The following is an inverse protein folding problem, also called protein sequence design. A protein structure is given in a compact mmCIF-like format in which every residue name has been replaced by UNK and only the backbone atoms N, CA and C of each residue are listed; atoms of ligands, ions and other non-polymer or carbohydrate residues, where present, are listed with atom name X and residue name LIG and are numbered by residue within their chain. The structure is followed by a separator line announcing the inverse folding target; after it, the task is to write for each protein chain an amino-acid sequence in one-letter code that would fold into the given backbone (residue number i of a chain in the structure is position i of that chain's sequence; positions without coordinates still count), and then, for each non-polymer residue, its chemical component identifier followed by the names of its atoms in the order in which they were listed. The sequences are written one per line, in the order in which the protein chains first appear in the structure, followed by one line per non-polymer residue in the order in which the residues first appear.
data_IF_487536294035
#
_entry.id   IF_487536294035
#
_cell.length_a   1.000
_cell.length_b   1.000
_cell.length_c   1.000
_cell.angle_alpha   90.00
_cell.angle_beta   90.00
_cell.angle_gamma   90.00
#
_symmetry.space_group_name_H-M   'P 1'
#
loop_
_entity.id
_entity.type
_entity.pdbx_description
1 polymer ?
#
# COMPACT_ATOMS: atom_id res chain seq x y z
N UNK A 1 7.87 16.20 7.65
CA UNK A 1 9.82 17.10 7.22
C UNK A 1 9.51 18.52 7.43
N UNK A 2 11.01 19.00 7.00
CA UNK A 2 11.72 20.03 7.62
C UNK A 2 11.50 20.82 6.47
N UNK A 3 10.96 20.19 5.58
CA UNK A 3 11.48 20.59 4.17
C UNK A 3 10.84 22.37 3.75
N UNK A 4 10.32 22.65 4.59
CA UNK A 4 9.57 23.97 4.54
C UNK A 4 10.74 25.46 5.13
N UNK A 5 11.73 24.49 6.05
CA UNK A 5 12.72 25.31 6.01
C UNK A 5 12.91 26.66 7.42
N UNK A 6 11.46 26.33 8.13
CA UNK A 6 10.81 27.39 8.73
C UNK A 6 10.49 28.91 8.11
N UNK A 7 9.97 28.41 7.01
CA UNK A 7 9.42 29.36 6.43
C UNK A 7 7.94 29.19 5.91
N UNK A 8 6.98 29.71 6.51
CA UNK A 8 5.30 30.06 6.37
C UNK A 8 4.85 29.55 5.34
N UNK A 9 5.20 30.70 4.43
CA UNK A 9 4.75 30.46 2.81
C UNK A 9 5.22 30.32 2.01
N UNK A 10 6.58 28.96 2.37
CA UNK A 10 6.96 28.03 1.85
C UNK A 10 5.87 26.64 2.32
N UNK A 11 6.07 26.90 3.70
CA UNK A 11 4.93 25.93 4.19
C UNK A 11 3.41 25.02 3.36
N UNK A 12 3.04 26.55 3.34
CA UNK A 12 2.07 26.93 2.53
C UNK A 12 2.01 26.36 0.89
N UNK A 13 3.52 26.74 0.52
CA UNK A 13 3.24 26.30 -0.74
C UNK A 13 3.28 24.67 -0.90
N UNK A 14 4.46 24.28 0.09
CA UNK A 14 3.92 22.67 0.28
C UNK A 14 2.82 22.28 0.19
N UNK A 15 1.42 22.85 1.20
CA UNK A 15 0.37 22.22 1.23
C UNK A 15 -0.04 21.77 -0.17
N UNK A 16 -0.62 23.27 -0.88
CA UNK A 16 -1.44 23.37 -2.28
C UNK A 16 -0.04 22.29 -3.30
N UNK A 17 0.86 22.04 -3.38
CA UNK A 17 1.36 21.13 -4.03
C UNK A 17 1.21 19.64 -3.71
N UNK A 18 1.17 19.82 -2.30
CA UNK A 18 0.59 18.16 -1.68
C UNK A 18 -0.75 18.01 -2.37
N UNK A 19 -1.78 18.45 -2.54
CA UNK A 19 -2.66 18.84 -2.67
C UNK A 19 -3.41 18.46 -4.04
N UNK A 20 -2.46 19.62 -4.97
CA UNK A 20 -2.43 19.38 -6.10
C UNK A 20 -2.31 17.84 -6.98
N UNK A 21 -0.95 17.80 -5.89
CA UNK A 21 -0.45 15.86 -5.79
C UNK A 21 -1.17 14.80 -5.85
N UNK A 22 -2.59 15.30 -5.50
CA UNK A 22 -3.63 13.52 -4.57
C UNK A 22 -3.45 13.41 -3.23
N UNK A 23 -2.73 14.22 -2.51
CA UNK A 23 -2.04 13.45 -1.24
C UNK A 23 -3.25 13.93 -0.26
N UNK A 24 -3.52 12.34 0.31
CA UNK A 24 -5.07 12.61 1.58
C UNK A 24 -4.40 13.70 2.79
N UNK A 25 -3.43 13.49 2.97
CA UNK A 25 -2.65 14.13 4.26
C UNK A 25 -1.05 14.91 3.90
N UNK A 26 -1.08 16.27 4.95
CA UNK A 26 0.69 16.50 4.64
C UNK A 26 0.87 16.38 6.17
N UNK A 27 1.86 16.14 6.15
CA UNK A 27 2.58 15.96 7.44
C UNK A 27 3.70 16.35 7.65
N UNK A 28 3.61 17.74 8.94
CA UNK A 28 4.97 18.49 9.70
C UNK A 28 5.49 17.51 10.43
N UNK A 29 5.94 18.06 11.51
CA UNK A 29 7.65 17.92 12.34
C UNK A 29 7.52 18.78 13.51
N UNK A 30 7.39 18.87 14.58
CA UNK A 30 6.76 19.46 15.72
C UNK A 30 7.74 19.10 17.00
N UNK A 31 9.19 20.04 17.21
CA UNK A 31 9.73 19.72 18.30
C UNK A 31 10.49 21.12 18.83
N UNK A 32 11.71 21.06 19.82
CA UNK A 32 12.79 22.12 20.38
C UNK A 32 13.87 21.05 19.95
N UNK A 33 14.91 21.51 19.67
CA UNK A 33 16.02 21.19 19.82
C UNK A 33 16.44 20.51 21.25
N UNK A 34 16.05 21.70 22.52
CA UNK A 34 16.44 21.65 23.58
C UNK A 34 15.32 20.19 24.21
N UNK A 35 13.94 20.18 23.54
CA UNK A 35 13.83 18.35 24.56
C UNK A 35 13.57 17.41 23.58
N UNK A 36 14.25 17.44 22.20
CA UNK A 36 14.51 16.79 21.32
C UNK A 36 16.03 16.05 21.50
N UNK A 37 17.11 16.68 21.45
CA UNK A 37 18.33 15.82 21.56
C UNK A 37 19.34 16.40 22.39
N UNK A 38 20.16 15.59 23.13
CA UNK A 38 21.24 16.14 24.04
C UNK A 38 22.12 16.84 23.01
N UNK A 39 22.66 17.79 23.63
CA UNK A 39 23.96 19.53 23.14
C UNK A 39 25.26 17.98 22.52
N UNK A 40 25.21 16.64 22.93
CA UNK A 40 26.23 16.25 22.55
C UNK A 40 25.96 15.14 21.42
N UNK A 41 25.01 14.90 20.55
CA UNK A 41 24.51 13.74 19.94
C UNK A 41 24.90 14.74 18.65
N UNK A 42 25.79 12.83 17.76
CA UNK A 42 26.55 13.13 16.42
C UNK A 42 25.68 12.80 15.54
N UNK A 43 25.99 13.23 14.50
CA UNK A 43 25.11 13.05 13.02
C UNK A 43 25.37 11.71 12.68
N UNK A 44 24.05 11.28 12.34
CA UNK A 44 23.60 10.04 11.66
C UNK A 44 23.67 9.82 10.42
N UNK A 45 23.92 10.87 9.55
CA UNK A 45 23.28 11.41 8.05
C UNK A 45 24.47 12.19 7.23
N UNK A 46 24.46 11.46 6.13
CA UNK A 46 25.70 11.85 5.01
C UNK A 46 25.91 13.25 5.66
N UNK A 47 27.42 13.03 5.91
CA UNK A 47 27.98 14.71 5.85
C UNK A 47 27.96 15.19 4.57
N UNK A 48 28.42 14.38 3.70
CA UNK A 48 28.66 15.30 2.20
C UNK A 48 27.06 15.89 1.55
N UNK A 49 26.18 15.71 2.31
CA UNK A 49 24.68 16.33 1.54
C UNK A 49 24.33 17.30 2.70
N UNK A 50 24.15 16.79 3.58
CA UNK A 50 24.14 17.51 5.23
C UNK A 50 25.76 18.42 5.70
N UNK A 51 26.75 19.02 6.21
CA UNK A 51 27.72 19.35 6.93
C UNK A 51 27.91 19.33 8.04
N UNK A 52 26.73 19.65 8.84
CA UNK A 52 26.48 19.37 10.58
C UNK A 52 26.39 18.38 10.61
N UNK A 53 27.71 18.58 12.07
CA UNK A 53 28.32 17.23 12.88
C UNK A 53 27.54 17.06 14.00
N UNK A 54 26.20 17.92 14.37
CA UNK A 54 25.70 18.20 15.65
C UNK A 54 23.90 17.72 15.08
N UNK A 55 23.12 16.73 15.88
CA UNK A 55 21.74 16.73 15.44
C UNK A 55 21.22 18.17 16.47
N UNK A 56 22.01 18.38 17.36
CA UNK A 56 21.34 19.46 18.48
C UNK A 56 21.32 20.69 17.26
N UNK A 57 22.56 20.93 16.30
CA UNK A 57 22.72 21.64 15.71
C UNK A 57 21.79 21.86 14.50
N UNK A 58 21.69 20.81 14.26
CA UNK A 58 20.44 20.31 12.71
C UNK A 58 19.27 20.76 13.24
N UNK A 59 18.70 20.48 14.23
CA UNK A 59 17.55 20.40 14.97
C UNK A 59 17.16 21.65 14.87
N UNK A 60 17.99 22.89 15.60
CA UNK A 60 18.05 24.14 16.23
C UNK A 60 17.97 25.30 14.91
N UNK A 61 18.38 24.03 13.65
CA UNK A 61 18.34 25.18 12.77
C UNK A 61 16.95 25.65 12.09
N UNK A 62 15.98 24.40 12.46
CA UNK A 62 14.53 24.64 11.88
C UNK A 62 13.85 24.21 12.80
N UNK A 63 13.99 24.50 14.25
CA UNK A 63 12.67 24.76 14.97
C UNK A 63 12.06 26.16 15.24
N UNK A 64 12.25 26.73 14.09
CA UNK A 64 11.72 27.42 13.98
C UNK A 64 10.24 28.23 14.02
N UNK A 65 9.46 26.89 14.16
CA UNK A 65 8.13 27.01 14.09
C UNK A 65 7.23 26.77 15.67
N UNK A 66 6.11 26.83 15.78
CA UNK A 66 5.86 26.62 17.37
C UNK A 66 4.36 26.88 16.98
N UNK A 67 3.29 27.07 18.10
CA UNK A 67 1.95 26.61 18.34
C UNK A 67 1.45 27.90 17.72
N UNK A 68 1.80 28.81 17.51
CA UNK A 68 1.05 29.58 16.24
C UNK A 68 1.20 29.48 14.85
N UNK A 69 2.19 29.04 14.84
CA UNK A 69 2.74 28.44 13.25
C UNK A 69 1.68 27.17 12.59
N UNK A 70 2.03 26.01 13.82
CA UNK A 70 0.94 24.93 13.49
C UNK A 70 -0.40 25.27 13.16
N UNK A 71 -0.75 26.19 14.24
CA UNK A 71 -2.40 26.88 13.81
C UNK A 71 -2.61 27.22 12.74
N UNK A 72 -1.85 28.27 12.65
CA UNK A 72 -1.54 28.96 11.32
C UNK A 72 -1.86 27.83 10.08
N UNK A 73 -0.93 27.03 10.12
CA UNK A 73 -0.91 26.01 9.19
C UNK A 73 -2.30 24.12 8.90
N UNK A 74 -2.86 24.46 10.00
CA UNK A 74 -4.12 23.85 10.61
C UNK A 74 -5.22 24.63 9.76
N UNK A 75 -5.51 25.60 10.01
CA UNK A 75 -6.24 26.28 9.34
C UNK A 75 -5.85 26.86 7.64
N UNK A 76 -4.88 26.27 7.53
CA UNK A 76 -4.54 26.35 6.12
C UNK A 76 -4.74 24.97 4.91
N UNK A 77 -4.67 24.03 5.70
CA UNK A 77 -4.91 22.92 5.70
C UNK A 77 -6.73 22.37 5.22
N UNK A 78 -6.90 23.04 6.58
CA UNK A 78 -8.51 22.82 6.52
C UNK A 78 -9.14 24.19 4.84
N UNK A 79 -8.53 25.45 4.46
CA UNK A 79 -9.19 25.82 3.61
C UNK A 79 -8.49 24.85 2.46
N UNK A 80 -7.10 23.86 2.10
CA UNK A 80 -6.49 23.83 0.94
C UNK A 80 -7.50 21.98 0.83
N UNK A 81 -8.56 22.02 1.43
CA UNK A 81 -9.19 20.65 2.44
C UNK A 81 -8.08 19.21 2.05
N UNK A 82 -7.11 19.38 2.61
CA UNK A 82 -5.82 17.96 2.70
C UNK A 82 -5.74 18.08 4.05
N UNK A 83 -5.68 16.76 5.07
CA UNK A 83 -6.03 16.47 6.29
C UNK A 83 -4.36 16.81 6.67
N UNK A 84 -4.17 18.07 7.89
CA UNK A 84 -3.28 18.43 8.83
C UNK A 84 -2.44 17.03 9.52
N UNK A 85 -1.50 16.81 9.65
CA UNK A 85 -0.80 15.80 10.54
C UNK A 85 0.56 16.99 10.76
N UNK A 86 1.01 16.28 12.09
CA UNK A 86 2.19 16.60 12.54
C UNK A 86 3.01 15.44 13.56
N UNK A 87 4.50 15.19 13.33
CA UNK A 87 4.78 14.39 14.61
C UNK A 87 5.59 15.12 15.89
N UNK A 88 4.64 14.94 17.12
CA UNK A 88 5.09 15.51 17.71
C UNK A 88 7.01 14.15 18.39
N UNK A 89 7.75 15.25 19.09
CA UNK A 89 8.81 14.81 19.74
C UNK A 89 9.01 15.27 20.85
N UNK A 90 7.77 15.44 21.63
CA UNK A 90 8.29 15.85 22.58
C UNK A 90 6.10 16.04 23.62
N UNK A 91 6.13 15.98 24.84
CA UNK A 91 4.84 16.01 25.51
C UNK A 91 4.29 17.64 25.28
N UNK A 92 4.71 18.55 25.34
CA UNK A 92 4.68 20.08 25.11
C UNK A 92 3.80 20.37 23.15
N UNK A 93 4.69 19.47 22.85
CA UNK A 93 4.08 19.32 21.17
C UNK A 93 3.15 18.28 20.93
N UNK A 94 3.03 17.08 21.74
CA UNK A 94 1.92 16.29 21.43
C UNK A 94 0.83 16.60 22.34
N UNK A 95 0.86 17.36 23.68
CA UNK A 95 -0.04 18.20 24.42
C UNK A 95 -1.22 19.50 23.45
N UNK A 96 -0.16 20.26 22.82
CA UNK A 96 -1.00 21.20 22.03
C UNK A 96 -1.48 20.42 20.45
N UNK A 97 -1.00 19.78 19.76
CA UNK A 97 -1.09 19.27 18.71
C UNK A 97 -2.22 18.38 19.02
N UNK A 98 -2.43 17.90 20.08
CA UNK A 98 -3.90 17.22 20.31
C UNK A 98 -4.91 17.96 20.44
N UNK A 99 -5.24 19.40 19.95
CA UNK A 99 -6.19 20.10 19.06
C UNK A 99 -6.33 20.35 18.05
N UNK A 100 -5.39 20.05 17.11
CA UNK A 100 -5.18 20.68 16.02
C UNK A 100 -5.13 18.96 15.03
N UNK A 101 -5.04 17.73 15.81
CA UNK A 101 -5.25 16.70 15.10
C UNK A 101 -6.27 15.61 15.05
N UNK A 102 -6.33 14.37 14.16
CA UNK A 102 -7.71 13.65 15.01
C UNK A 102 -6.75 12.36 14.87
N UNK A 103 -5.10 12.16 14.31
CA UNK A 103 -4.30 10.94 14.39
C UNK A 103 -2.93 11.35 14.71
N UNK A 104 -2.39 10.76 15.48
CA UNK A 104 -0.85 10.77 15.79
C UNK A 104 -0.14 10.05 15.05
N UNK A 105 0.89 10.28 14.90
CA UNK A 105 2.24 10.02 14.45
C UNK A 105 3.22 9.76 15.28
N UNK A 106 4.09 8.50 16.00
CA UNK A 106 4.72 8.33 16.18
C UNK A 106 6.14 7.43 15.35
N UNK A 107 7.11 8.56 15.34
CA UNK A 107 8.33 8.38 14.36
C UNK A 107 8.57 6.62 15.24
N UNK A 108 9.68 6.23 14.20
CA UNK A 108 10.35 5.48 14.74
C UNK A 108 11.29 5.52 15.55
N UNK A 109 11.72 6.59 15.75
CA UNK A 109 12.90 7.01 17.13
C UNK A 109 12.51 6.89 18.38
N UNK A 110 10.80 6.72 18.49
CA UNK A 110 10.40 6.58 19.86
C UNK A 110 9.83 5.52 19.98
N UNK A 111 9.84 3.90 19.13
CA UNK A 111 9.13 3.18 19.35
C UNK A 111 8.96 2.74 20.67
N UNK A 112 10.06 2.59 21.29
CA UNK A 112 10.74 2.33 23.06
C UNK A 112 10.46 3.26 23.56
N UNK A 113 10.21 4.54 23.37
CA UNK A 113 9.84 5.50 24.29
C UNK A 113 7.72 5.44 24.80
N UNK A 114 7.99 4.22 25.88
CA UNK A 114 7.24 3.93 26.89
C UNK A 114 6.24 5.24 27.43
N UNK A 115 6.93 6.10 27.98
CA UNK A 115 6.61 7.12 28.65
C UNK A 115 5.71 8.33 27.84
N UNK A 116 6.40 8.62 26.57
CA UNK A 116 6.03 9.19 25.19
C UNK A 116 4.90 8.20 24.82
N UNK A 117 4.80 7.49 24.19
CA UNK A 117 3.48 6.79 23.75
C UNK A 117 2.88 6.48 24.73
N UNK A 118 2.74 6.07 25.75
CA UNK A 118 1.75 6.36 26.70
C UNK A 118 0.68 7.63 27.27
N UNK A 119 1.56 8.51 27.22
CA UNK A 119 0.65 10.12 27.37
C UNK A 119 0.03 10.38 26.08
N UNK A 120 0.70 9.82 24.73
CA UNK A 120 -0.35 10.07 23.48
C UNK A 120 -1.53 9.10 23.83
N UNK A 121 -1.49 8.03 24.68
CA UNK A 121 -2.50 7.30 24.68
C UNK A 121 -3.74 7.76 25.18
N UNK A 122 -2.85 8.59 26.62
CA UNK A 122 -4.42 9.44 27.27
C UNK A 122 -5.12 10.69 26.52
N UNK A 123 -4.67 10.59 24.92
CA UNK A 123 -5.58 11.36 24.48
C UNK A 123 -6.97 10.65 23.62
N UNK A 124 -6.59 9.51 23.77
CA UNK A 124 -7.95 8.27 22.89
C UNK A 124 -7.99 8.79 21.78
N UNK A 125 -6.54 9.10 20.81
CA UNK A 125 -6.88 9.58 19.04
C UNK A 125 -6.09 7.80 18.86
N UNK A 126 -6.66 8.01 17.19
CA UNK A 126 -5.81 6.38 16.45
C UNK A 126 -4.58 6.92 16.64
N UNK A 127 -3.58 5.81 16.17
CA UNK A 127 -2.09 6.16 16.39
C UNK A 127 -1.48 5.70 14.99
N UNK A 128 -0.52 6.22 14.40
CA UNK A 128 0.13 5.86 13.15
C UNK A 128 1.75 5.74 14.21
N UNK A 129 2.21 4.42 13.99
CA UNK A 129 3.24 4.13 14.60
C UNK A 129 4.67 3.60 13.59
N UNK A 130 5.81 4.42 13.18
CA UNK A 130 6.50 3.53 12.21
C UNK A 130 7.43 2.53 13.09
N UNK A 131 7.96 1.64 12.63
CA UNK A 131 8.93 0.86 13.25
C UNK A 131 9.99 0.65 12.43
N UNK A 132 10.92 1.50 12.03
CA UNK A 132 12.14 1.63 11.57
C UNK A 132 13.10 1.43 12.56
N UNK A 133 14.31 0.53 12.31
CA UNK A 133 15.21 0.45 13.54
C UNK A 133 14.81 -0.61 14.62
N UNK A 134 13.92 -1.10 14.61
CA UNK A 134 13.19 -2.10 15.28
C UNK A 134 12.94 -3.58 15.37
N UNK A 135 13.02 -4.45 16.35
CA UNK A 135 12.59 -6.04 16.24
C UNK A 135 11.34 -6.13 15.86
N UNK A 136 10.91 -7.44 15.94
CA UNK A 136 9.79 -7.83 16.28
C UNK A 136 9.20 -7.44 17.58
N UNK A 137 10.08 -8.12 18.78
CA UNK A 137 9.81 -7.65 19.85
C UNK A 137 9.42 -6.63 20.65
N UNK A 138 10.03 -5.59 20.13
CA UNK A 138 10.03 -4.32 20.09
C UNK A 138 9.10 -3.31 19.42
N UNK A 139 8.43 -4.33 18.45
CA UNK A 139 6.94 -3.85 17.85
C UNK A 139 5.96 -4.07 19.40
N UNK A 140 5.98 -5.15 18.94
CA UNK A 140 4.76 -6.22 20.14
C UNK A 140 5.34 -5.71 21.29
N UNK A 141 5.85 -5.17 22.15
CA UNK A 141 6.01 -4.13 23.28
C UNK A 141 5.14 -3.16 22.99
N UNK A 142 5.45 -2.07 22.22
CA UNK A 142 4.98 -1.13 21.90
C UNK A 142 3.63 -0.90 21.45
N UNK A 143 2.94 -2.09 20.81
CA UNK A 143 1.64 -2.06 20.34
C UNK A 143 0.76 -2.87 21.39
N UNK A 144 1.34 -3.25 22.55
CA UNK A 144 0.93 -4.08 23.83
C UNK A 144 0.67 -2.42 24.85
N UNK A 145 1.37 -1.08 24.56
CA UNK A 145 1.19 -0.66 25.43
C UNK A 145 -0.09 0.67 24.87
N UNK A 146 -0.15 0.59 23.85
CA UNK A 146 -0.90 1.12 22.75
C UNK A 146 -2.90 0.71 23.06
N UNK A 147 -2.44 -0.89 22.63
CA UNK A 147 -3.36 -1.65 23.44
C UNK A 147 -4.08 -1.51 24.57
N UNK A 148 -3.10 -1.70 25.69
CA UNK A 148 -3.65 -1.58 26.96
C UNK A 148 -4.11 0.06 27.12
N UNK A 149 -4.43 0.75 26.37
CA UNK A 149 -5.03 1.87 26.35
C UNK A 149 -6.45 1.74 25.57
N UNK A 150 -6.53 1.35 24.69
CA UNK A 150 -7.81 1.24 24.25
C UNK A 150 -7.21 1.99 22.70
N UNK A 151 -6.53 2.36 22.49
CA UNK A 151 -6.10 3.34 21.16
C UNK A 151 -6.46 2.18 19.48
N UNK A 152 -6.81 3.13 18.38
CA UNK A 152 -6.44 2.25 17.21
C UNK A 152 -5.25 2.25 16.95
N UNK A 153 -4.72 1.47 16.38
CA UNK A 153 -3.21 1.15 15.98
C UNK A 153 -2.88 1.17 14.93
N UNK A 154 -1.92 1.81 13.58
CA UNK A 154 -1.58 1.62 12.42
C UNK A 154 -0.18 1.12 12.18
N UNK A 155 0.40 0.36 12.01
CA UNK A 155 1.72 0.04 12.11
C UNK A 155 2.65 0.06 10.58
N UNK A 156 3.27 1.44 10.54
CA UNK A 156 4.31 1.29 9.10
C UNK A 156 5.34 0.42 9.21
N UNK A 157 5.86 -0.21 8.00
CA UNK A 157 7.14 -0.66 7.89
C UNK A 157 8.17 0.76 7.67
N UNK A 158 9.28 0.51 7.86
CA UNK A 158 10.14 1.66 7.74
C UNK A 158 11.89 1.37 8.24
N UNK A 159 12.93 1.73 7.08
CA UNK A 159 14.15 1.43 7.31
C UNK A 159 14.21 3.40 8.15
N UNK A 160 15.00 3.39 8.96
CA UNK A 160 15.47 4.53 9.92
C UNK A 160 16.72 4.60 8.82
N UNK A 161 16.91 4.71 7.59
CA UNK A 161 18.39 5.14 7.05
C UNK A 161 18.11 5.91 5.88
N UNK A 162 18.44 7.44 5.99
CA UNK A 162 18.54 8.62 4.40
C UNK A 162 19.57 8.66 3.85
N UNK A 163 19.35 8.09 2.52
CA UNK A 163 18.63 7.59 2.30
C UNK A 163 18.71 6.29 2.51
N UNK A 164 17.30 5.45 2.07
CA UNK A 164 17.22 3.86 2.09
C UNK A 164 17.43 3.50 0.81
N UNK A 165 18.79 2.69 0.60
CA UNK A 165 18.82 2.02 -0.30
C UNK A 165 17.95 0.73 -0.87
N UNK A 166 17.97 0.94 -2.39
CA UNK A 166 16.47 -0.15 -2.87
C UNK A 166 16.34 -1.69 -2.37
N UNK A 167 17.73 -2.39 -2.21
CA UNK A 167 18.21 -3.56 -1.74
C UNK A 167 18.12 -3.82 -0.20
N UNK A 168 18.22 -2.28 0.66
CA UNK A 168 17.30 -2.54 1.99
C UNK A 168 16.29 -2.15 2.51
N UNK A 169 15.37 -1.61 1.13
CA UNK A 169 14.31 -1.68 1.54
C UNK A 169 13.56 -2.48 2.12
N UNK A 170 13.64 -3.49 2.09
CA UNK A 170 13.40 -4.80 2.37
C UNK A 170 11.38 -4.75 2.48
N UNK A 171 10.53 -4.60 1.36
CA UNK A 171 9.68 -4.29 1.22
C UNK A 171 8.32 -5.64 1.72
N UNK A 172 9.10 -6.81 1.33
CA UNK A 172 8.90 -7.84 1.88
C UNK A 172 8.44 -8.36 3.61
N UNK A 173 9.06 -7.60 4.64
CA UNK A 173 8.67 -6.92 6.24
C UNK A 173 6.93 -7.04 5.85
N UNK A 174 7.03 -5.78 5.05
CA UNK A 174 5.11 -5.54 5.19
C UNK A 174 4.51 -6.51 5.29
N UNK A 175 4.63 -7.84 4.42
CA UNK A 175 3.37 -9.22 4.75
C UNK A 175 4.26 -9.87 5.83
N UNK A 176 5.27 -9.89 6.43
CA UNK A 176 5.50 -10.29 7.75
C UNK A 176 5.02 -9.97 8.84
N UNK A 177 4.70 -8.45 8.87
CA UNK A 177 4.25 -7.54 10.04
C UNK A 177 2.86 -7.53 9.64
N UNK A 178 2.04 -8.09 8.31
CA UNK A 178 0.56 -8.44 8.12
C UNK A 178 0.13 -9.96 9.22
N UNK A 179 1.26 -10.88 9.30
CA UNK A 179 1.28 -11.99 9.83
C UNK A 179 1.56 -11.99 11.17
N UNK A 180 2.34 -11.21 11.76
CA UNK A 180 2.47 -11.23 13.40
C UNK A 180 1.58 -10.43 13.89
N UNK A 181 1.13 -8.85 13.33
CA UNK A 181 0.22 -7.87 13.98
C UNK A 181 -1.42 -7.93 12.73
N UNK A 182 -2.29 -9.08 12.81
CA UNK A 182 -3.18 -9.26 11.99
C UNK A 182 -4.52 -8.04 12.25
N UNK A 183 -4.16 -7.96 13.53
CA UNK A 183 -5.22 -6.68 13.95
C UNK A 183 -5.54 -4.98 13.90
N UNK A 184 -3.90 -5.29 12.88
CA UNK A 184 -3.64 -3.68 12.86
C UNK A 184 -3.46 -3.14 10.96
N UNK A 185 -3.77 -2.18 10.12
CA UNK A 185 -3.51 -1.84 9.39
C UNK A 185 -1.98 -1.73 9.06
N UNK A 186 -1.47 -2.37 7.77
CA UNK A 186 -0.19 -2.32 8.14
C UNK A 186 0.36 -1.08 6.80
N UNK A 187 1.40 -0.06 6.90
CA UNK A 187 1.59 0.93 5.67
C UNK A 187 2.75 0.46 5.56
N UNK A 188 3.82 1.66 5.13
CA UNK A 188 4.94 1.81 4.61
C UNK A 188 5.37 3.54 4.80
N UNK A 189 6.38 3.54 5.58
CA UNK A 189 7.37 5.08 5.66
C UNK A 189 8.63 4.70 4.58
N UNK A 190 8.50 5.58 3.56
CA UNK A 190 9.77 5.59 2.91
C UNK A 190 10.49 6.04 2.63
N UNK A 191 12.15 5.88 3.29
CA UNK A 191 13.43 6.80 2.49
C UNK A 191 13.95 6.54 1.11
N UNK A 192 13.58 5.51 0.38
CA UNK A 192 14.43 5.69 -0.87
C UNK A 192 14.54 6.65 -1.25
N UNK A 193 15.06 7.15 -2.46
CA UNK A 193 14.99 8.02 -3.86
C UNK A 193 13.93 7.64 -4.46
N UNK A 194 12.96 8.73 -4.65
CA UNK A 194 12.08 9.01 -5.53
C UNK A 194 11.75 7.91 -6.92
N UNK A 195 12.89 8.51 -7.50
CA UNK A 195 13.08 7.23 -8.83
C UNK A 195 11.82 7.65 -9.60
N UNK A 196 11.45 6.43 -9.77
CA UNK A 196 9.59 5.88 -10.77
C UNK A 196 8.75 6.01 -9.68
N UNK A 197 8.63 6.01 -8.57
CA UNK A 197 7.97 5.83 -7.59
C UNK A 197 7.71 4.34 -7.44
N UNK A 198 8.47 3.02 -8.04
CA UNK A 198 8.21 1.54 -8.15
C UNK A 198 8.14 0.98 -6.66
N UNK A 199 8.87 1.57 -5.62
CA UNK A 199 8.90 1.27 -4.18
C UNK A 199 7.61 1.24 -3.45
N UNK A 200 7.13 2.56 -3.79
CA UNK A 200 5.80 2.92 -3.02
C UNK A 200 4.71 2.18 -3.93
N UNK A 201 4.98 1.60 -5.10
CA UNK A 201 4.13 0.96 -5.94
C UNK A 201 3.96 -0.64 -5.70
N UNK A 202 5.14 -1.06 -5.26
CA UNK A 202 5.34 -2.37 -4.76
C UNK A 202 4.79 -2.71 -3.30
N UNK A 203 5.13 -1.57 -2.43
CA UNK A 203 4.47 -1.84 -1.26
C UNK A 203 3.40 -1.77 -0.96
N UNK A 204 2.39 -0.90 -2.03
CA UNK A 204 0.81 -1.26 -1.94
C UNK A 204 0.10 -2.89 -2.46
N UNK A 205 0.87 -2.92 -3.33
CA UNK A 205 0.67 -4.58 -3.86
C UNK A 205 1.08 -5.53 -2.81
N UNK A 206 1.94 -5.42 -1.93
CA UNK A 206 2.48 -6.01 -0.79
C UNK A 206 1.34 -5.95 -0.05
N UNK A 207 0.36 -5.18 0.37
CA UNK A 207 -1.04 -4.48 0.95
C UNK A 207 -0.84 -3.28 2.54
N UNK A 208 0.34 -2.69 1.40
CA UNK A 208 0.52 -1.69 2.98
C UNK A 208 -0.98 -0.39 2.27
N UNK A 209 -1.48 -0.57 3.49
CA UNK A 209 -2.89 0.20 3.70
C UNK A 209 -2.44 1.98 3.57
N UNK A 210 -1.20 2.51 4.06
CA UNK A 210 -0.82 3.44 4.15
C UNK A 210 0.87 4.06 3.75
N UNK A 211 0.72 4.87 3.03
CA UNK A 211 1.63 5.29 2.31
C UNK A 211 2.44 6.93 3.17
N UNK A 212 3.84 6.90 3.22
CA UNK A 212 4.32 8.07 3.82
C UNK A 212 5.94 8.22 2.96
N UNK A 213 5.91 9.27 3.03
CA UNK A 213 7.25 10.10 1.92
C UNK A 213 7.39 11.23 2.28
N UNK A 214 8.86 11.47 2.77
CA UNK A 214 9.25 13.01 2.54
C UNK A 214 8.54 13.64 1.21
N UNK A 215 8.06 15.01 1.38
CA UNK A 215 7.69 16.01 0.19
C UNK A 215 8.41 17.19 -0.06
N UNK A 216 8.69 17.73 -1.20
CA UNK A 216 9.58 18.49 -1.43
C UNK A 216 8.92 19.32 -2.75
N UNK A 217 9.11 20.79 -2.32
CA UNK A 217 8.62 21.37 -4.03
C UNK A 217 10.01 21.55 -4.88
N UNK A 218 11.18 21.13 -4.65
CA UNK A 218 12.43 20.88 -4.99
C UNK A 218 13.70 20.05 -4.56
N UNK A 219 14.03 19.20 -5.20
CA UNK A 219 15.03 17.76 -4.88
C UNK A 219 16.39 18.21 -4.91
N UNK A 220 16.31 19.23 -5.54
CA UNK A 220 18.24 19.71 -5.72
C UNK A 220 18.30 20.50 -4.60
N UNK A 221 17.41 21.04 -3.67
CA UNK A 221 17.91 22.13 -3.17
C UNK A 221 18.59 21.48 -1.77
N UNK A 222 19.61 21.87 -1.23
CA UNK A 222 20.53 21.23 -0.24
C UNK A 222 19.86 21.14 1.00
N UNK A 223 20.56 20.20 1.52
CA UNK A 223 20.06 19.61 3.18
C UNK A 223 19.43 18.39 3.15
N UNK A 224 19.37 17.36 4.21
CA UNK A 224 19.15 16.11 4.39
C UNK A 224 17.86 15.50 3.79
N UNK A 225 17.14 16.56 3.90
CA UNK A 225 15.71 16.01 2.86
C UNK A 225 15.08 16.19 2.09
N UNK A 226 15.91 16.97 1.23
CA UNK A 226 15.37 17.47 0.28
C UNK A 226 15.08 16.07 -1.36
N UNK A 227 16.61 15.74 -1.33
CA UNK A 227 16.77 14.68 -2.64
C UNK A 227 16.26 13.32 -2.44
N UNK A 228 16.08 12.66 -1.40
CA UNK A 228 15.08 12.07 -0.96
C UNK A 228 13.83 11.83 -0.92
N UNK A 229 13.23 13.00 -0.69
CA UNK A 229 11.75 13.19 -1.20
C UNK A 229 11.00 13.36 -2.83
N UNK A 230 9.65 13.02 -2.19
CA UNK A 230 8.67 13.05 -3.84
C UNK A 230 8.63 14.81 -4.10
N UNK A 231 8.10 14.99 -5.15
CA UNK A 231 7.82 16.03 -5.50
C UNK A 231 6.34 16.28 -5.78
N UNK A 232 5.65 17.01 -6.37
CA UNK A 232 4.06 17.09 -6.54
C UNK A 232 4.06 16.15 -8.09
N UNK A 233 4.82 16.24 -8.93
CA UNK A 233 4.98 15.69 -10.06
C UNK A 233 5.28 13.97 -9.59
N UNK A 234 5.53 13.59 -8.91
CA UNK A 234 6.07 11.95 -8.55
C UNK A 234 4.65 11.88 -7.95
N UNK A 235 4.25 12.13 -7.05
CA UNK A 235 3.09 11.82 -6.60
C UNK A 235 1.89 11.89 -7.60
N UNK A 236 1.96 12.76 -8.02
CA UNK A 236 0.43 12.60 -9.17
C UNK A 236 0.77 11.25 -10.13
N UNK A 237 2.35 10.82 -10.50
CA UNK A 237 2.60 9.92 -11.01
C UNK A 237 2.09 8.80 -10.56
N UNK A 238 2.46 9.02 -9.29
CA UNK A 238 2.70 7.39 -8.18
C UNK A 238 0.72 7.31 -7.99
N UNK A 239 0.24 8.40 -7.92
CA UNK A 239 -1.19 7.97 -7.94
C UNK A 239 -1.86 7.53 -9.19
N UNK A 240 -1.48 7.85 -9.98
CA UNK A 240 -1.97 7.76 -11.31
C UNK A 240 -2.24 6.27 -12.04
N UNK A 241 -0.68 5.55 -11.54
CA UNK A 241 -0.08 4.25 -11.38
C UNK A 241 -1.07 3.57 -10.70
N UNK A 242 -1.49 3.83 -8.82
CA UNK A 242 -1.89 3.53 -8.30
C UNK A 242 -3.78 3.02 -8.83
N UNK A 243 -5.01 4.10 -9.62
CA UNK A 243 -5.57 3.84 -10.25
C UNK A 243 -5.43 2.95 -11.64
N UNK A 244 -4.18 2.59 -12.58
CA UNK A 244 -4.17 2.01 -13.21
C UNK A 244 -3.65 0.30 -12.67
N UNK A 245 -3.62 0.37 -11.40
CA UNK A 245 -2.93 -1.18 -10.78
C UNK A 245 -4.06 -1.69 -9.99
N UNK A 246 -5.07 -0.78 -10.04
CA UNK A 246 -6.21 -1.22 -9.60
C UNK A 246 -7.52 -1.68 -10.35
N UNK A 247 -7.54 -0.81 -11.74
CA UNK A 247 -7.88 -1.33 -12.60
C UNK A 247 -7.18 -2.96 -13.05
N UNK A 248 -6.12 -3.14 -12.63
CA UNK A 248 -5.73 -4.29 -13.36
C UNK A 248 -5.83 -5.67 -12.76
N UNK A 249 -6.35 -5.36 -11.41
CA UNK A 249 -6.26 -6.25 -10.36
C UNK A 249 -7.71 -7.14 -11.03
N UNK A 250 -8.17 -6.10 -10.52
CA UNK A 250 -9.72 -6.41 -10.69
C UNK A 250 -10.13 -7.58 -9.51
N UNK A 251 -11.31 -8.46 -9.97
CA UNK A 251 -11.88 -9.12 -8.97
C UNK A 251 -10.73 -10.30 -8.53
N UNK A 252 -10.74 -10.21 -6.84
CA UNK A 252 -10.00 -11.40 -6.58
C UNK A 252 -10.62 -12.94 -6.34
N UNK A 253 -11.50 -13.04 -6.61
CA UNK A 253 -12.75 -14.26 -7.14
C UNK A 253 -12.28 -14.52 -8.48
N UNK A 254 -11.62 -15.93 -8.61
CA UNK A 254 -11.30 -16.73 -9.98
C UNK A 254 -12.90 -17.00 -10.66
N UNK A 255 -12.94 -16.60 -12.15
CA UNK A 255 -14.23 -16.78 -12.06
C UNK A 255 -13.82 -16.27 -13.37
N UNK A 256 -15.11 -16.81 -14.82
CA UNK A 256 -14.98 -16.54 -16.39
C UNK A 256 -15.64 -14.90 -16.19
N UNK A 257 -15.34 -13.92 -16.79
CA UNK A 257 -15.48 -12.52 -17.55
C UNK A 257 -16.81 -12.84 -18.46
N UNK A 258 -17.67 -11.78 -18.88
CA UNK A 258 -18.43 -11.26 -19.62
C UNK A 258 -17.77 -11.76 -21.16
N UNK A 259 -16.54 -11.08 -21.28
CA UNK A 259 -16.13 -11.01 -22.56
C UNK A 259 -15.07 -12.27 -22.62
N UNK A 260 -15.28 -13.13 -21.87
CA UNK A 260 -14.74 -14.53 -22.34
C UNK A 260 -15.27 -15.39 -22.88
N UNK A 261 -17.26 -15.24 -23.32
CA UNK A 261 -18.16 -15.51 -23.04
C UNK A 261 -17.91 -16.55 -24.88
N UNK A 262 -17.93 -15.78 -25.69
CA UNK A 262 -17.44 -15.65 -26.94
C UNK A 262 -16.59 -16.86 -27.27
N UNK A 263 -15.54 -16.76 -26.33
CA UNK A 263 -14.01 -18.02 -26.65
C UNK A 263 -15.10 -19.14 -25.37
N UNK A 264 -15.77 -19.25 -24.36
CA UNK A 264 -16.46 -20.44 -24.12
C UNK A 264 -16.99 -20.84 -24.69
N UNK A 265 -18.14 -20.40 -25.63
CA UNK A 265 -18.64 -21.16 -26.69
C UNK A 265 -17.87 -21.83 -27.74
N UNK A 266 -16.93 -20.68 -28.33
CA UNK A 266 -16.41 -21.13 -29.89
C UNK A 266 -15.34 -21.58 -29.60
N UNK A 267 -13.87 -21.46 -28.47
CA UNK A 267 -13.08 -22.12 -28.01
C UNK A 267 -13.39 -23.85 -27.75
N UNK A 268 -13.74 -23.54 -27.00
CA UNK A 268 -14.26 -25.30 -26.22
C UNK A 268 -14.52 -25.74 -27.16
N UNK A 269 -14.57 -27.26 -26.14
CA UNK A 269 -15.09 -28.15 -27.33
C UNK A 269 -16.16 -28.83 -27.05
N UNK A 270 -16.81 -29.80 -27.85
CA UNK A 270 -17.83 -30.14 -27.91
C UNK A 270 -17.38 -31.72 -28.09
N UNK A 271 -17.96 -33.04 -28.21
CA UNK A 271 -17.92 -34.61 -28.41
C UNK A 271 -18.46 -34.43 -30.07
N UNK A 272 -17.55 -34.80 -30.61
CA UNK A 272 -17.93 -35.07 -32.24
C UNK A 272 -17.79 -36.55 -32.29
N UNK A 273 -19.17 -37.22 -33.30
CA UNK A 273 -18.56 -38.20 -34.44
C UNK A 273 -17.63 -38.23 -35.38
N UNK A 274 -16.66 -39.60 -34.74
CA UNK A 274 -15.08 -39.30 -35.43
C UNK A 274 -15.79 -40.43 -37.18
N UNK A 275 -16.72 -41.35 -36.89
CA UNK A 275 -17.35 -42.33 -38.24
C UNK A 275 -19.16 -41.81 -37.85
N UNK A 276 -19.82 -42.96 -39.10
CA UNK A 276 -20.69 -42.61 -39.16
C UNK A 276 -21.41 -43.88 -38.05
N UNK A 277 -22.37 -43.32 -36.98
CA UNK A 277 -22.89 -43.98 -36.15
C UNK A 277 -24.76 -44.64 -36.37
N UNK A 278 -24.76 -45.30 -36.64
CA UNK A 278 -26.55 -45.87 -36.77
C UNK A 278 -27.34 -45.58 -35.71
N UNK A 279 -28.62 -45.36 -35.73
CA UNK A 279 -29.07 -45.79 -34.93
C UNK A 279 -29.64 -46.81 -34.11
N UNK A 280 -29.50 -47.18 -33.18
CA UNK A 280 -29.43 -47.89 -31.98
C UNK A 280 -27.99 -48.79 -31.55
N UNK A 281 -26.94 -48.16 -32.44
CA UNK A 281 -25.91 -48.46 -31.67
C UNK A 281 -24.99 -47.94 -30.74
N UNK A 282 -24.46 -49.05 -30.14
CA UNK A 282 -23.58 -48.63 -28.89
C UNK A 282 -22.97 -47.56 -29.01
N UNK A 283 -22.68 -46.13 -27.89
CA UNK A 283 -21.43 -45.38 -28.57
C UNK A 283 -20.44 -45.99 -28.05
N UNK A 284 -19.12 -46.06 -28.80
CA UNK A 284 -18.44 -46.92 -28.02
C UNK A 284 -16.83 -45.34 -27.92
N UNK A 285 -15.58 -45.02 -27.39
CA UNK A 285 -14.68 -44.31 -27.64
C UNK A 285 -13.85 -44.51 -28.85
N UNK A 286 -14.05 -45.01 -30.07
CA UNK A 286 -13.89 -45.14 -30.90
C UNK A 286 -14.61 -44.68 -32.10
N UNK A 287 -15.84 -44.17 -31.75
CA UNK A 287 -16.89 -43.56 -32.60
C UNK A 287 -16.94 -42.10 -32.06
N UNK A 288 -16.27 -41.78 -31.03
CA UNK A 288 -15.89 -40.03 -30.34
C UNK A 288 -14.50 -39.70 -31.10
N UNK A 289 -14.61 -38.36 -30.70
CA UNK A 289 -13.55 -37.49 -30.81
C UNK A 289 -13.71 -35.92 -30.20
N UNK A 290 -12.89 -35.49 -30.27
CA UNK A 290 -13.26 -33.73 -29.50
C UNK A 290 -12.79 -32.63 -30.34
N UNK A 291 -13.41 -31.20 -30.42
CA UNK A 291 -13.65 -30.64 -32.02
C UNK A 291 -14.31 -29.12 -31.15
N UNK A 292 -13.86 -28.21 -31.44
CA UNK A 292 -14.45 -26.76 -31.67
C UNK A 292 -15.04 -26.58 -32.35
N UNK A 293 -16.63 -26.18 -32.22
CA UNK A 293 -17.09 -25.27 -30.85
C UNK A 293 -17.53 -26.31 -29.81
N UNK A 294 -17.89 -25.43 -28.50
CA UNK A 294 -18.30 -26.09 -26.98
C UNK A 294 -20.01 -26.28 -27.39
N UNK A 295 -20.71 -26.01 -27.94
CA UNK A 295 -22.04 -25.92 -28.34
C UNK A 295 -22.62 -27.09 -28.26
N UNK A 296 -21.83 -28.20 -28.01
CA UNK A 296 -22.97 -29.65 -27.80
C UNK A 296 -22.29 -30.11 -26.52
N UNK A 297 -22.28 -31.70 -26.28
CA UNK A 297 -21.97 -32.40 -25.20
C UNK A 297 -20.00 -32.14 -25.13
N UNK A 298 -20.11 -31.52 -23.52
CA UNK A 298 -18.46 -31.40 -23.52
C UNK A 298 -18.07 -32.47 -23.32
N UNK A 299 -16.43 -32.79 -23.86
CA UNK A 299 -15.83 -33.98 -23.65
C UNK A 299 -15.84 -34.33 -22.15
N UNK A 300 -15.59 -33.82 -20.79
CA UNK A 300 -15.92 -34.12 -19.88
C UNK A 300 -17.02 -34.77 -19.26
N UNK A 301 -18.12 -34.73 -20.38
CA UNK A 301 -19.24 -36.08 -19.73
C UNK A 301 -19.04 -37.02 -20.63
N UNK A 302 -17.52 -37.74 -20.97
CA UNK A 302 -17.23 -38.98 -22.15
C UNK A 302 -17.64 -40.05 -21.60
N UNK A 303 -17.48 -40.42 -20.35
CA UNK A 303 -18.02 -42.06 -19.61
C UNK A 303 -19.47 -42.20 -19.51
N UNK A 304 -20.05 -40.82 -19.28
CA UNK A 304 -21.70 -40.91 -19.22
C UNK A 304 -22.27 -41.05 -20.71
N UNK A 305 -21.48 -40.41 -21.84
CA UNK A 305 -21.61 -40.70 -23.32
C UNK A 305 -21.85 -42.48 -23.66
N UNK A 306 -20.61 -42.95 -23.44
CA UNK A 306 -20.38 -43.99 -23.61
C UNK A 306 -21.04 -45.32 -23.10
N UNK A 307 -22.28 -44.57 -21.81
CA UNK A 307 -23.66 -45.53 -21.16
C UNK A 307 -24.77 -45.46 -22.64
N UNK A 308 -24.61 -44.86 -23.50
CA UNK A 308 -25.63 -44.39 -24.27
C UNK A 308 -25.68 -45.09 -25.64
N UNK A 309 -26.72 -45.56 -26.27
CA UNK A 309 -27.01 -45.62 -27.55
C UNK A 309 -27.41 -44.16 -28.71
N UNK A 310 -26.75 -44.39 -30.08
CA UNK A 310 -27.35 -43.33 -30.54
C UNK A 310 -28.88 -43.30 -30.91
N UNK A 311 -29.65 -42.34 -30.93
CA UNK A 311 -31.38 -42.04 -30.66
C UNK A 311 -31.46 -42.10 -32.76
N UNK A 312 -30.78 -41.92 -33.07
CA UNK A 312 -31.13 -41.72 -34.78
C UNK A 312 -29.11 -41.79 -35.24
N UNK A 313 -29.39 -41.91 -36.28
CA UNK A 313 -27.88 -41.58 -37.54
C UNK A 313 -27.09 -40.85 -37.46
N UNK A 314 -25.90 -40.37 -36.98
CA UNK A 314 -24.92 -40.07 -36.78
C UNK A 314 -24.42 -39.91 -37.54
N UNK A 315 -23.99 -38.49 -38.41
CA UNK A 315 -22.94 -38.61 -39.41
C UNK A 315 -21.55 -38.26 -39.23
N UNK A 316 -20.51 -38.33 -39.93
CA UNK A 316 -19.11 -38.26 -39.18
C UNK A 316 -19.20 -36.63 -39.20
N UNK A 317 -18.27 -36.35 -38.00
CA UNK A 317 -18.09 -34.88 -37.80
C UNK A 317 -19.34 -34.36 -37.18
N UNK A 318 -20.39 -34.87 -37.03
CA UNK A 318 -21.64 -34.44 -36.32
C UNK A 318 -20.95 -34.11 -34.57
N UNK A 319 -21.58 -32.78 -34.41
CA UNK A 319 -21.75 -32.36 -32.75
C UNK A 319 -22.77 -32.83 -31.92
N UNK A 320 -22.19 -33.80 -31.02
CA UNK A 320 -22.86 -34.93 -30.12
C UNK A 320 -23.89 -33.78 -29.25
N UNK A 321 -25.24 -33.91 -29.35
CA UNK A 321 -26.79 -33.29 -28.13
C UNK A 321 -26.43 -34.38 -27.67
N UNK A 322 -26.98 -33.96 -26.31
CA UNK A 322 -28.19 -35.03 -25.31
C UNK A 322 -29.26 -35.71 -26.23
N UNK A 323 -29.82 -34.76 -27.16
CA UNK A 323 -31.09 -35.09 -28.50
C UNK A 323 -30.84 -36.66 -28.75
N UNK A 324 -29.79 -36.95 -29.25
CA UNK A 324 -28.91 -37.97 -29.97
C UNK A 324 -28.72 -38.62 -29.58
N UNK A 325 -29.13 -38.79 -28.48
CA UNK A 325 -28.73 -40.21 -27.24
C UNK A 325 -29.83 -40.52 -26.26
N UNK A 326 -29.53 -42.03 -26.51
CA UNK A 326 -30.84 -42.88 -25.64
C UNK A 326 -30.27 -43.92 -24.51
N UNK A 327 -31.14 -44.01 -23.94
CA UNK A 327 -30.33 -44.85 -22.42
C UNK A 327 -31.39 -46.46 -22.63
N UNK A 328 -30.93 -47.41 -22.17
CA UNK A 328 -32.13 -48.62 -22.74
C UNK A 328 -33.14 -48.28 -21.83
#
# INVERSE_FOLDING_TARGET
GVNHEGNMDLAKRLIDEAKEGGADAIKFQTYKADTLVSKNSPAYWDLGKEPTKSQYELFRKYDKFWKDEFVALKNYCDKANIEFLSTPFDLESAGFLNDLMDVFKISSSDITNKPFIQYICEFGKPIILSTGASNLDEIKEATEWVESRGNPLALLHCILNYPTRDEDANLAMIQDMKKHFPKYPVGYSDHTLPGDMKNLEIAVLLGASIIEKHFTHDKTLPGNDHYHAMDKEDLKKFKANLDSFFQLLGDHEKHSIVTEEAARTNARRSLVAKREIKAGQQISFEDITWKRPGTGISPKEIEKVLKYKAAKDIAPDSIFQWSDLVQD
#
